data_IF_014023609261
#
_entry.id   IF_014023609261
#
_cell.length_a   1.000
_cell.length_b   1.000
_cell.length_c   1.000
_cell.angle_alpha   90.00
_cell.angle_beta   90.00
_cell.angle_gamma   90.00
#
_symmetry.space_group_name_H-M   'P 1'
#
loop_
_entity.id
_entity.type
_entity.pdbx_description
1 polymer ?
#
# COMPACT_ATOMS: atom_id res chain seq x y z
N UNK A 1 12.75 -7.77 -15.49
CA UNK A 1 12.64 -6.90 -14.28
C UNK A 1 12.52 -8.00 -13.09
N UNK A 2 13.10 -7.94 -12.17
CA UNK A 2 12.95 -8.57 -10.58
C UNK A 2 11.97 -7.49 -9.87
N UNK A 3 10.82 -8.34 -9.25
CA UNK A 3 9.93 -6.83 -8.78
C UNK A 3 9.65 -7.75 -7.44
N UNK A 4 9.95 -7.09 -6.20
CA UNK A 4 9.22 -7.77 -4.52
C UNK A 4 8.32 -6.84 -4.71
N UNK A 5 6.95 -7.65 -4.19
CA UNK A 5 5.63 -6.62 -3.77
C UNK A 5 5.12 -7.32 -2.78
N UNK A 6 4.87 -6.71 -2.01
CA UNK A 6 3.76 -6.70 -0.72
C UNK A 6 2.41 -5.76 -1.22
N UNK A 7 1.79 -6.87 -0.05
CA UNK A 7 0.04 -6.74 -0.78
C UNK A 7 -0.45 -7.18 -2.19
N UNK A 8 0.17 -8.41 -2.30
CA UNK A 8 0.22 -9.06 -3.77
C UNK A 8 -1.48 -9.95 -3.47
N UNK A 9 -2.02 -10.24 -2.55
CA UNK A 9 -3.15 -10.43 -2.37
C UNK A 9 -4.37 -9.85 -1.97
N UNK A 10 -4.25 -8.17 -1.73
CA UNK A 10 -5.29 -6.88 -1.91
C UNK A 10 -5.89 -6.81 -3.32
N UNK A 11 -6.89 -5.86 -2.85
CA UNK A 11 -6.87 -5.45 -4.44
C UNK A 11 -6.59 -4.93 -5.24
N UNK A 12 -5.66 -3.98 -5.29
CA UNK A 12 -4.49 -3.54 -5.98
C UNK A 12 -3.71 -4.17 -6.28
N UNK A 13 -2.65 -4.78 -5.26
CA UNK A 13 -2.20 -5.63 -6.02
C UNK A 13 -2.16 -6.87 -6.47
N UNK A 14 -3.16 -7.89 -6.26
CA UNK A 14 -3.56 -8.84 -7.39
C UNK A 14 -4.19 -8.40 -8.62
N UNK A 15 -4.27 -7.12 -8.80
CA UNK A 15 -4.70 -6.79 -10.37
C UNK A 15 -3.27 -6.10 -11.28
N UNK A 16 -2.40 -5.34 -10.19
CA UNK A 16 -0.98 -5.34 -10.48
C UNK A 16 0.21 -6.47 -10.42
N UNK A 17 -0.35 -7.31 -9.80
CA UNK A 17 0.92 -8.29 -10.01
C UNK A 17 0.24 -9.45 -11.46
N UNK A 18 -0.89 -9.09 -11.52
CA UNK A 18 -1.37 -10.02 -12.95
C UNK A 18 -1.00 -9.16 -13.71
N UNK A 19 -1.23 -8.11 -14.24
CA UNK A 19 -0.76 -7.21 -15.12
C UNK A 19 0.95 -7.47 -15.61
N UNK A 20 1.60 -6.80 -14.30
CA UNK A 20 3.09 -7.44 -14.43
C UNK A 20 4.07 -8.40 -14.76
N UNK A 21 2.58 -9.71 -14.25
CA UNK A 21 3.46 -11.24 -14.91
C UNK A 21 2.97 -11.02 -16.55
N UNK A 22 2.64 -10.54 -17.05
CA UNK A 22 2.11 -10.59 -18.26
C UNK A 22 3.33 -9.55 -19.43
N UNK A 23 3.93 -9.19 -18.73
CA UNK A 23 5.50 -8.67 -18.81
C UNK A 23 6.48 -9.66 -18.80
N UNK A 24 7.85 -9.28 -19.13
CA UNK A 24 8.79 -10.41 -18.92
C UNK A 24 9.33 -10.42 -17.42
N UNK A 25 8.81 -9.97 -16.21
CA UNK A 25 9.14 -9.71 -14.94
C UNK A 25 9.33 -10.79 -13.86
N UNK A 26 10.02 -11.25 -13.20
CA UNK A 26 10.08 -12.13 -12.24
C UNK A 26 9.75 -11.72 -10.92
N UNK A 27 8.27 -11.83 -10.12
CA UNK A 27 7.84 -11.41 -8.83
C UNK A 27 8.17 -12.28 -7.99
N UNK A 28 8.71 -11.69 -6.96
CA UNK A 28 8.57 -11.98 -5.76
C UNK A 28 7.82 -11.60 -5.09
N UNK A 29 6.58 -12.54 -4.16
CA UNK A 29 5.56 -12.10 -3.73
C UNK A 29 5.19 -12.43 -2.48
N UNK A 30 5.46 -11.10 -1.32
CA UNK A 30 4.93 -10.96 -0.25
C UNK A 30 4.34 -11.50 0.66
N UNK A 31 3.67 -12.60 1.40
CA UNK A 31 2.33 -12.49 1.82
C UNK A 31 2.54 -13.07 3.50
N UNK A 32 1.56 -12.48 4.33
CA UNK A 32 2.11 -12.77 5.96
C UNK A 32 1.68 -14.73 5.43
N UNK A 33 0.31 -14.94 4.44
CA UNK A 33 -0.42 -16.24 4.24
C UNK A 33 0.21 -16.85 2.79
N UNK A 34 1.31 -17.11 2.22
CA UNK A 34 1.48 -17.67 0.65
C UNK A 34 0.36 -18.67 0.83
N UNK A 35 -0.27 -18.72 -0.54
CA UNK A 35 -0.78 -18.99 -1.36
C UNK A 35 -0.08 -21.33 -1.32
N UNK A 36 -1.07 -22.04 -1.15
CA UNK A 36 -0.12 -23.79 -1.15
C UNK A 36 -0.27 -23.70 -2.49
N UNK A 37 0.80 -23.94 -3.11
CA UNK A 37 0.97 -24.48 -4.79
C UNK A 37 1.01 -23.77 -5.85
N UNK A 38 0.92 -22.42 -5.74
CA UNK A 38 0.97 -21.06 -6.55
C UNK A 38 2.62 -20.61 -7.09
N UNK A 39 3.32 -21.75 -7.60
CA UNK A 39 4.35 -21.22 -8.24
C UNK A 39 4.60 -21.42 -9.80
N UNK A 40 4.08 -20.27 -10.43
CA UNK A 40 3.53 -20.24 -11.73
C UNK A 40 5.42 -20.04 -11.71
N UNK A 41 6.02 -20.25 -13.04
CA UNK A 41 7.51 -19.96 -13.71
C UNK A 41 8.25 -18.59 -13.35
N UNK A 42 7.31 -17.55 -13.08
CA UNK A 42 7.74 -16.47 -12.99
C UNK A 42 7.09 -15.62 -11.49
N UNK A 43 6.15 -16.34 -10.87
CA UNK A 43 6.00 -16.06 -9.93
C UNK A 43 6.29 -16.62 -8.45
N UNK A 44 7.18 -16.43 -7.23
CA UNK A 44 7.67 -16.71 -6.42
C UNK A 44 6.75 -16.54 -5.31
N UNK A 45 6.28 -17.11 -4.56
CA UNK A 45 5.60 -16.82 -2.93
C UNK A 45 6.42 -17.34 -1.74
N UNK A 46 6.92 -15.84 -1.14
CA UNK A 46 7.53 -16.01 0.26
C UNK A 46 6.60 -15.75 1.46
N UNK A 47 7.03 -16.54 2.36
CA UNK A 47 6.40 -15.86 3.70
C UNK A 47 6.87 -14.38 4.34
N UNK A 48 6.27 -13.51 4.44
CA UNK A 48 6.31 -12.13 5.36
C UNK A 48 5.71 -11.75 6.45
N UNK A 49 6.45 -11.29 7.34
CA UNK A 49 5.61 -10.92 8.77
C UNK A 49 6.99 -9.43 8.80
N UNK A 50 6.15 -8.30 9.28
CA UNK A 50 7.50 -7.33 9.78
C UNK A 50 7.86 -7.97 11.35
N UNK A 51 9.42 -7.72 11.04
CA UNK A 51 9.81 -7.81 12.79
C UNK A 51 10.45 -9.57 12.37
N UNK A 52 10.34 -10.20 11.20
CA UNK A 52 10.32 -11.70 11.18
C UNK A 52 11.27 -11.46 10.36
N UNK A 53 12.67 -12.37 10.45
CA UNK A 53 13.61 -12.59 9.47
C UNK A 53 13.61 -13.45 8.80
N UNK A 54 13.40 -13.12 7.40
CA UNK A 54 13.27 -14.63 6.53
C UNK A 54 14.14 -15.13 5.18
N UNK A 55 13.53 -15.79 4.24
CA UNK A 55 14.15 -16.15 2.97
C UNK A 55 13.69 -14.81 2.21
N UNK A 56 12.21 -13.77 2.35
CA UNK A 56 12.14 -12.60 2.15
C UNK A 56 12.97 -12.19 1.55
N UNK A 57 14.21 -11.17 2.83
CA UNK A 57 15.47 -10.51 3.04
C UNK A 57 15.99 -11.20 1.52
N UNK A 58 16.38 -11.87 1.50
CA UNK A 58 17.44 -12.11 0.76
C UNK A 58 17.07 -12.31 -0.86
N UNK A 59 15.50 -11.72 -0.95
CA UNK A 59 15.05 -11.63 -2.24
C UNK A 59 14.92 -10.13 -2.98
N UNK A 60 14.98 -9.18 -1.69
CA UNK A 60 15.42 -7.80 -1.87
C UNK A 60 16.83 -7.85 -2.54
N UNK A 61 17.75 -8.77 -1.96
CA UNK A 61 19.38 -8.68 -3.34
C UNK A 61 18.91 -8.40 -4.00
N UNK A 62 19.35 -7.95 -5.27
CA UNK A 62 19.73 -8.17 -6.82
C UNK A 62 18.05 -7.45 -7.34
N UNK A 63 17.12 -7.22 -6.29
CA UNK A 63 15.49 -6.85 -6.94
C UNK A 63 15.55 -5.59 -7.78
N UNK A 64 15.38 -5.17 -8.69
CA UNK A 64 15.33 -4.12 -9.90
C UNK A 64 14.63 -3.13 -8.89
N UNK A 65 13.12 -3.88 -8.31
CA UNK A 65 12.68 -2.94 -7.72
C UNK A 65 11.62 -3.35 -6.62
N UNK A 66 11.17 -2.55 -5.24
CA UNK A 66 10.50 -2.96 -4.77
C UNK A 66 9.01 -2.49 -4.57
N UNK A 67 8.08 -3.10 -4.36
CA UNK A 67 6.65 -2.53 -4.05
C UNK A 67 6.18 -2.90 -3.03
N UNK A 68 5.15 -1.81 -2.48
CA UNK A 68 5.34 -1.87 -1.10
C UNK A 68 3.48 -1.77 -1.06
N UNK A 69 2.57 -1.75 -1.06
CA UNK A 69 1.01 -2.00 -0.96
C UNK A 69 0.98 -2.64 0.36
N UNK A 70 1.29 -3.00 1.00
CA UNK A 70 1.16 -3.65 2.43
C UNK A 70 0.46 -2.79 3.33
N UNK A 71 -0.70 -3.17 3.68
CA UNK A 71 -1.56 -2.17 5.07
C UNK A 71 -2.95 -2.97 5.53
N UNK A 72 -3.34 -2.85 6.76
CA UNK A 72 -4.28 -3.49 7.49
C UNK A 72 -5.20 -2.13 6.63
N UNK A 73 -6.48 -3.02 6.06
CA UNK A 73 -7.96 -2.39 5.70
C UNK A 73 -8.24 -1.22 6.70
N UNK A 74 -8.41 0.03 6.32
CA UNK A 74 -8.86 1.35 6.90
C UNK A 74 -10.04 1.19 7.68
N UNK A 75 -10.73 0.64 6.49
CA UNK A 75 -12.69 1.31 6.60
C UNK A 75 -13.28 -0.34 7.25
N UNK A 76 -11.91 -1.33 7.30
CA UNK A 76 -12.50 -3.41 8.03
C UNK A 76 -13.19 -3.03 9.02
N UNK A 77 -12.37 -2.19 10.01
CA UNK A 77 -13.35 -2.57 11.48
C UNK A 77 -13.30 -0.75 11.81
N UNK A 78 -14.20 -1.06 13.10
CA UNK A 78 -14.22 0.62 14.37
C UNK A 78 -12.96 0.80 14.70
N UNK A 79 -12.40 2.27 14.61
CA UNK A 79 -11.52 2.65 15.03
C UNK A 79 -11.24 2.69 16.57
N UNK A 80 -10.93 1.52 17.20
CA UNK A 80 -10.47 1.48 18.68
C UNK A 80 -8.78 2.04 18.75
N UNK A 81 -8.47 2.18 19.70
CA UNK A 81 -6.92 2.71 20.03
C UNK A 81 -6.24 0.85 19.71
N UNK A 82 -6.62 -0.07 20.02
CA UNK A 82 -5.73 -1.29 19.39
C UNK A 82 -6.14 -0.86 17.99
N UNK A 83 -7.23 -0.98 17.44
CA UNK A 83 -6.99 -0.68 15.95
C UNK A 83 -6.24 0.19 14.60
N UNK A 84 -6.06 1.43 15.71
CA UNK A 84 -5.05 2.34 15.22
C UNK A 84 -3.75 2.42 15.00
N UNK A 85 -3.48 1.36 16.21
CA UNK A 85 -2.31 0.94 16.38
C UNK A 85 -2.03 -0.26 15.56
N UNK A 86 -2.91 -1.59 15.28
CA UNK A 86 -2.68 -2.43 14.22
C UNK A 86 -2.58 -1.52 12.81
N UNK A 87 -3.28 -0.46 12.62
CA UNK A 87 -3.59 0.10 11.15
C UNK A 87 -2.17 1.29 11.01
N UNK A 88 -1.16 1.42 12.03
CA UNK A 88 0.14 2.24 12.25
C UNK A 88 0.92 0.90 11.93
N UNK A 89 1.37 -0.46 12.78
CA UNK A 89 2.25 -1.33 12.96
C UNK A 89 2.71 -2.06 11.35
N UNK A 90 0.93 -2.03 10.90
CA UNK A 90 1.52 -2.62 9.71
C UNK A 90 1.54 -2.28 8.36
N UNK A 91 1.73 -0.59 8.31
CA UNK A 91 2.53 0.66 7.86
C UNK A 91 4.03 0.60 8.00
N UNK A 92 4.01 1.19 8.82
CA UNK A 92 4.65 1.72 9.62
C UNK A 92 6.20 0.32 9.86
N UNK A 93 5.58 -0.22 10.38
CA UNK A 93 6.66 -1.50 10.68
C UNK A 93 6.84 -2.46 9.63
N UNK A 94 6.27 -2.94 8.83
CA UNK A 94 6.11 -3.35 7.29
C UNK A 94 7.28 -2.34 6.51
N UNK A 95 7.13 -1.27 6.39
CA UNK A 95 7.59 -0.03 5.70
C UNK A 95 9.28 -0.19 5.75
N UNK A 96 9.72 -0.09 7.60
CA UNK A 96 11.00 -0.46 8.14
C UNK A 96 11.42 -1.55 7.86
N UNK A 97 10.65 -3.28 7.82
CA UNK A 97 11.30 -4.12 7.77
C UNK A 97 11.87 -4.43 5.98
N UNK A 98 10.90 -3.55 5.09
CA UNK A 98 11.62 -3.58 3.79
C UNK A 98 12.84 -2.54 3.84
N UNK A 99 13.03 -1.56 4.45
CA UNK A 99 13.96 -0.75 4.41
C UNK A 99 15.23 -1.44 5.13
N UNK A 100 15.00 -2.24 5.87
CA UNK A 100 16.15 -2.65 6.14
C UNK A 100 16.82 -3.73 5.82
N UNK A 101 16.21 -4.54 5.09
CA UNK A 101 16.52 -5.34 4.10
C UNK A 101 17.16 -4.83 3.08
N UNK A 102 16.72 -3.72 2.18
CA UNK A 102 17.46 -2.92 1.51
C UNK A 102 18.33 -2.31 1.88
N UNK A 103 18.82 -2.14 3.09
CA UNK A 103 20.07 -1.56 3.71
C UNK A 103 21.22 -2.60 4.05
N UNK A 104 20.46 -4.10 4.30
CA UNK A 104 21.20 -5.43 4.24
C UNK A 104 22.04 -5.95 2.78
N UNK A 105 20.94 -5.55 2.01
CA UNK A 105 21.50 -6.49 0.87
C UNK A 105 22.60 -5.71 -0.44
N UNK A 106 23.49 -6.70 -0.54
CA UNK A 106 24.45 -6.44 -1.48
C UNK A 106 24.54 -5.75 -2.56
N UNK A 107 23.24 -5.94 -3.62
CA UNK A 107 22.62 -5.54 -5.02
C UNK A 107 21.82 -4.63 -4.68
N UNK A 108 21.03 -3.36 -4.11
CA UNK A 108 20.22 -2.78 -4.07
C UNK A 108 19.37 -2.50 -5.18
N UNK A 109 18.20 -2.57 -4.57
CA UNK A 109 16.60 -2.01 -5.86
C UNK A 109 17.49 -0.88 -6.31
N UNK A 110 16.77 -0.14 -7.64
CA UNK A 110 16.95 0.90 -8.12
C UNK A 110 15.95 1.70 -7.52
N UNK A 111 14.98 0.84 -7.37
CA UNK A 111 13.49 2.15 -7.04
C UNK A 111 12.67 1.30 -5.67
N UNK A 112 12.03 2.18 -5.13
CA UNK A 112 10.79 1.46 -3.95
C UNK A 112 9.54 2.80 -4.33
N UNK A 113 8.70 1.83 -4.99
CA UNK A 113 7.09 2.20 -4.82
C UNK A 113 6.66 2.28 -3.47
N UNK A 114 6.23 2.93 -2.71
CA UNK A 114 5.65 2.88 -1.66
C UNK A 114 4.36 3.62 -1.19
N UNK A 115 3.24 2.78 -1.20
CA UNK A 115 1.50 3.15 -1.42
C UNK A 115 1.77 4.56 0.08
N UNK A 116 1.61 5.34 0.11
CA UNK A 116 0.34 6.28 0.70
C UNK A 116 -1.03 6.74 0.72
N UNK A 117 -1.48 7.92 0.96
CA UNK A 117 -2.89 8.30 0.86
C UNK A 117 -3.21 9.99 0.59
N UNK A 118 -4.39 9.95 0.09
CA UNK A 118 -4.67 11.77 0.07
C UNK A 118 -4.81 11.83 1.75
N UNK A 119 -5.25 11.06 2.26
CA UNK A 119 -5.59 11.27 4.03
C UNK A 119 -4.18 11.88 4.30
N UNK A 120 -2.96 11.95 3.77
CA UNK A 120 -2.20 12.59 4.35
C UNK A 120 -2.33 14.20 4.58
N UNK A 121 -2.82 14.54 3.51
CA UNK A 121 -3.45 16.20 3.77
C UNK A 121 -4.34 16.71 4.69
N UNK A 122 -5.21 15.55 5.09
CA UNK A 122 -6.19 15.48 6.28
C UNK A 122 -7.64 16.45 5.30
N UNK A 123 -8.22 17.33 6.26
CA UNK A 123 -9.76 17.72 5.85
C UNK A 123 -9.30 18.93 5.51
N UNK A 124 -9.70 19.57 4.24
CA UNK A 124 -9.48 20.78 3.65
C UNK A 124 -10.84 21.21 2.89
N UNK A 125 -10.88 22.67 2.67
CA UNK A 125 -12.16 23.19 1.70
C UNK A 125 -11.82 22.79 0.47
N UNK A 126 -12.24 24.20 -0.42
CA UNK A 126 -11.96 24.04 -2.07
C UNK A 126 -11.05 24.14 -2.62
N UNK A 127 -9.65 24.49 -1.90
CA UNK A 127 -8.45 24.79 -2.47
C UNK A 127 -7.85 23.45 -2.49
N UNK A 128 -6.71 23.60 -4.28
CA UNK A 128 -6.09 23.14 -4.56
C UNK A 128 -4.93 22.20 -3.78
N UNK A 129 -4.52 21.04 -3.60
CA UNK A 129 -3.56 20.53 -3.22
C UNK A 129 -2.82 19.67 -4.09
N UNK A 130 -1.29 19.87 -4.16
CA UNK A 130 -0.49 19.24 -4.72
C UNK A 130 0.52 18.51 -3.59
N UNK A 131 1.32 18.31 -4.45
CA UNK A 131 2.20 17.45 -3.64
C UNK A 131 3.43 17.59 -2.34
N UNK A 132 3.95 19.37 -2.56
CA UNK A 132 4.12 20.42 -1.94
C UNK A 132 3.11 20.82 -0.47
N UNK A 133 1.79 20.59 -1.02
CA UNK A 133 1.14 20.78 0.13
C UNK A 133 1.18 20.08 1.58
N UNK A 134 0.93 20.90 2.75
CA UNK A 134 1.54 20.69 4.26
C UNK A 134 0.95 19.23 4.34
N UNK A 135 1.12 18.62 5.46
CA UNK A 135 0.37 17.54 5.97
C UNK A 135 -0.96 17.96 6.61
N UNK A 136 -2.07 17.14 7.36
CA UNK A 136 -3.06 17.56 8.25
C UNK A 136 -2.72 17.09 9.62
N UNK A 137 -3.28 17.16 10.58
CA UNK A 137 -3.63 17.42 11.58
C UNK A 137 -3.70 15.74 12.06
N UNK A 138 -4.66 15.12 11.86
CA UNK A 138 -5.26 14.25 12.03
C UNK A 138 -4.70 12.54 12.11
N UNK A 139 -5.62 11.91 12.73
CA UNK A 139 -4.76 10.21 13.03
C UNK A 139 -3.89 9.99 11.37
N UNK A 140 -5.07 9.55 10.27
CA UNK A 140 -4.60 9.43 8.83
C UNK A 140 -3.76 10.37 8.41
N UNK A 141 -3.36 11.85 8.27
CA UNK A 141 -2.30 12.53 8.35
C UNK A 141 -1.00 12.35 8.76
N UNK A 142 -1.19 12.29 10.59
CA UNK A 142 -0.16 11.43 11.41
C UNK A 142 0.38 10.01 10.50
N UNK A 143 -0.48 9.37 10.33
CA UNK A 143 -0.38 7.92 10.05
C UNK A 143 0.73 8.23 8.59
N UNK A 144 0.57 8.92 7.58
CA UNK A 144 0.63 8.94 5.91
C UNK A 144 2.24 9.42 6.65
N UNK A 145 2.17 10.56 7.37
CA UNK A 145 3.80 11.09 7.76
C UNK A 145 4.93 10.02 8.20
N UNK A 146 4.38 9.17 9.47
CA UNK A 146 5.38 8.47 9.74
C UNK A 146 5.22 7.04 8.87
N UNK A 147 4.11 6.83 7.60
CA UNK A 147 4.37 6.04 6.32
C UNK A 147 5.85 6.26 5.31
N UNK A 148 5.35 7.49 5.14
CA UNK A 148 6.30 7.82 4.43
C UNK A 148 7.89 8.47 4.43
N UNK A 149 7.87 8.65 5.60
CA UNK A 149 9.05 9.13 6.87
C UNK A 149 9.94 7.47 6.64
N UNK A 150 9.04 6.85 6.59
CA UNK A 150 10.06 5.29 7.00
C UNK A 150 10.70 4.83 5.86
N UNK A 151 9.69 5.27 4.61
CA UNK A 151 9.59 5.01 3.08
C UNK A 151 11.24 5.69 2.70
N UNK A 152 11.19 7.42 2.83
CA UNK A 152 12.81 8.14 2.55
C UNK A 152 13.51 7.22 3.28
N UNK A 153 14.16 6.80 4.44
CA UNK A 153 14.95 6.34 4.50
C UNK A 153 15.51 5.49 3.59
N UNK A 154 14.75 5.04 2.97
CA UNK A 154 15.96 4.23 1.50
C UNK A 154 16.40 4.71 0.16
N UNK A 155 16.24 6.08 0.66
CA UNK A 155 17.08 6.88 -0.08
C UNK A 155 18.57 7.14 0.10
N UNK A 156 18.97 6.93 1.81
CA UNK A 156 20.41 7.15 1.96
C UNK A 156 21.15 5.51 1.54
N UNK A 157 20.19 4.61 1.10
CA UNK A 157 21.32 3.85 0.10
C UNK A 157 21.20 3.71 -1.09
N UNK A 158 21.02 4.94 -1.87
CA UNK A 158 21.08 5.30 -3.61
C UNK A 158 19.77 4.88 -3.87
N UNK A 159 18.48 4.28 -3.35
CA UNK A 159 17.15 3.77 -3.93
C UNK A 159 16.37 4.96 -4.03
N UNK A 160 16.25 5.60 -5.06
CA UNK A 160 14.83 6.50 -5.43
C UNK A 160 13.89 5.42 -5.09
N UNK A 161 12.70 6.78 -4.21
CA UNK A 161 11.53 6.58 -3.31
C UNK A 161 10.75 7.39 -4.21
N UNK A 162 9.51 6.17 -4.41
CA UNK A 162 8.29 7.42 -5.77
C UNK A 162 7.04 6.68 -4.51
N UNK A 163 6.54 7.59 -3.76
CA UNK A 163 5.13 7.88 -2.85
C UNK A 163 3.90 8.04 -3.94
N UNK A 164 3.15 6.88 -3.75
CA UNK A 164 1.98 7.12 -3.96
C UNK A 164 0.87 7.48 -3.03
N UNK A 165 0.30 8.90 -3.08
CA UNK A 165 -0.94 9.30 -2.32
C UNK A 165 -2.21 9.04 -3.03
N UNK A 166 -2.38 7.99 -3.07
CA UNK A 166 -3.46 7.28 -4.00
C UNK A 166 -4.57 7.59 -3.25
N UNK A 167 -5.93 8.29 -3.67
CA UNK A 167 -7.54 8.52 -3.74
C UNK A 167 -7.76 7.22 -3.47
N UNK A 168 -9.63 7.39 -3.23
CA UNK A 168 -10.65 6.15 -3.04
C UNK A 168 -10.30 5.06 -4.27
N UNK A 169 -10.30 4.31 -4.20
CA UNK A 169 -9.78 2.85 -5.45
C UNK A 169 -11.19 2.27 -5.97
N UNK A 170 -11.60 2.88 -6.89
CA UNK A 170 -12.97 2.22 -7.08
C UNK A 170 -13.11 1.19 -7.77
N UNK A 171 -13.27 -0.22 -7.49
CA UNK A 171 -13.61 -1.45 -8.10
C UNK A 171 -15.07 -1.94 -7.90
N UNK A 172 -15.28 -2.96 -9.08
CA UNK A 172 -16.99 -3.45 -8.63
C UNK A 172 -16.41 -4.80 -7.82
N UNK A 173 -17.66 -4.45 -6.66
CA UNK A 173 -17.59 -5.44 -6.03
C UNK A 173 -16.60 -5.69 -4.72
N UNK A 174 -15.92 -4.73 -4.65
CA UNK A 174 -14.61 -4.77 -3.91
C UNK A 174 -14.36 -3.42 -3.18
N UNK A 175 -13.49 -3.16 -2.20
CA UNK A 175 -13.19 -2.04 -1.70
C UNK A 175 -14.07 -0.80 -1.54
N UNK A 176 -14.25 0.08 -1.56
CA UNK A 176 -15.63 1.34 -0.77
C UNK A 176 -16.62 0.97 -1.83
N UNK A 177 -16.32 0.82 -3.19
CA UNK A 177 -18.10 0.44 -3.58
C UNK A 177 -18.72 -0.91 -2.88
N UNK A 178 -17.98 -1.82 -2.69
CA UNK A 178 -18.70 -2.94 -2.34
C UNK A 178 -19.60 -2.00 -0.64
N UNK A 179 -18.75 -1.34 -0.11
CA UNK A 179 -19.91 -0.50 1.00
C UNK A 179 -20.64 -0.02 0.43
N UNK A 180 -20.57 1.22 -0.49
CA UNK A 180 -21.30 1.95 -0.77
C UNK A 180 -22.41 1.95 -1.40
N UNK A 181 -22.78 0.76 -2.73
CA UNK A 181 -23.30 0.48 -3.27
C UNK A 181 -25.01 -0.31 -2.54
N UNK A 182 -24.12 -1.09 -1.76
CA UNK A 182 -25.28 -1.89 -0.84
C UNK A 182 -27.07 -0.84 -0.85
N UNK A 183 -26.64 0.18 0.28
CA UNK A 183 -27.69 0.95 0.84
C UNK A 183 -28.71 1.26 -0.58
N UNK A 184 -27.99 1.73 -1.26
CA UNK A 184 -28.43 2.39 -2.43
C UNK A 184 -29.12 1.22 -3.31
N UNK A 185 -29.06 0.12 -3.79
CA UNK A 185 -29.82 -0.82 -4.10
C UNK A 185 -30.93 -0.96 -2.85
N UNK A 186 -30.85 -0.82 -1.48
CA UNK A 186 -32.17 -0.83 -0.89
C UNK A 186 -32.96 0.11 -0.74
N UNK A 187 -32.78 1.08 -1.86
CA UNK A 187 -33.52 2.94 -1.99
C UNK A 187 -33.16 3.26 -0.13
N UNK A 188 -32.28 3.04 0.32
CA UNK A 188 -31.93 3.55 1.85
C UNK A 188 -30.84 4.42 1.24
N UNK A 189 -29.72 4.72 0.13
CA UNK A 189 -28.94 5.44 0.66
C UNK A 189 -29.23 6.73 -0.06
N UNK A 190 -28.13 7.42 0.35
CA UNK A 190 -28.50 9.38 0.76
C UNK A 190 -26.85 9.42 0.90
N UNK A 191 -26.78 10.88 1.12
CA UNK A 191 -25.46 11.45 1.48
C UNK A 191 -24.80 11.61 2.81
N UNK A 192 -23.22 11.11 2.41
CA UNK A 192 -22.58 11.33 3.47
C UNK A 192 -22.69 12.71 4.37
N UNK A 193 -22.55 12.53 5.56
CA UNK A 193 -22.47 14.12 6.24
C UNK A 193 -23.52 15.17 5.67
N UNK A 194 -22.60 16.06 5.42
CA UNK A 194 -23.33 17.13 4.69
C UNK A 194 -23.27 17.00 2.86
N UNK A 195 -22.44 16.01 2.44
CA UNK A 195 -22.46 15.62 1.30
C UNK A 195 -21.79 16.65 0.03
N UNK A 196 -21.47 17.55 0.98
CA UNK A 196 -19.82 18.59 0.21
C UNK A 196 -18.47 18.20 0.14
N UNK A 197 -18.02 17.26 0.99
CA UNK A 197 -17.19 17.16 1.15
C UNK A 197 -16.04 16.34 -0.40
N UNK A 198 -15.04 16.77 -0.79
CA UNK A 198 -14.30 16.16 -1.28
C UNK A 198 -14.31 14.36 -1.43
N UNK A 199 -14.25 13.71 -2.17
CA UNK A 199 -13.83 12.64 -2.20
C UNK A 199 -12.99 12.33 -3.44
N UNK A 200 -11.81 12.76 -3.25
CA UNK A 200 -11.08 12.15 -4.54
C UNK A 200 -10.86 10.54 -4.48
N UNK A 201 -11.09 10.39 -5.94
CA UNK A 201 -10.58 8.72 -7.07
C UNK A 201 -10.26 8.27 -7.38
N UNK A 202 -9.84 7.34 -7.85
CA UNK A 202 -9.20 6.73 -8.88
C UNK A 202 -10.24 4.94 -9.11
N UNK A 203 -10.05 5.00 -10.52
CA UNK A 203 -10.45 3.58 -10.95
C UNK A 203 -9.59 2.87 -10.68
N UNK A 204 -9.75 1.22 -10.35
CA UNK A 204 -8.60 0.11 -10.26
C UNK A 204 -8.00 -0.14 -11.57
N UNK A 205 -8.21 0.36 -12.73
CA UNK A 205 -7.76 0.23 -14.32
C UNK A 205 -6.75 0.95 -13.97
N UNK A 206 -6.83 2.32 -13.80
CA UNK A 206 -5.70 3.40 -13.82
C UNK A 206 -4.49 3.57 -12.51
#
# INVERSE_FOLDING_TARGET
MKIVLTGATGMIGSVLTERLSKSHNSLVLLSRRPPAGNHAAKRQWLAWQPGVSGEWERAIDGADAVINLAGEPIAGKRWTAKQKEILRSSRVDGTKALVHAIAKAKVKPKLMISSSAVGYYGPHGDEALNEDSKPGDDFLARLCVDWETEAHKAEAFGVRVCLLRTGIVLAKGEGALKKMVPPFKMFTGGPLGSGRQWMPWIHLDD
#
